data_IF_705209801560
#
_entry.id   IF_705209801560
#
_cell.length_a   1.000
_cell.length_b   1.000
_cell.length_c   1.000
_cell.angle_alpha   90.00
_cell.angle_beta   90.00
_cell.angle_gamma   90.00
#
_symmetry.space_group_name_H-M   'P 1'
#
loop_
_entity.id
_entity.type
_entity.pdbx_description
1 polymer ?
#
# COMPACT_ATOMS: atom_id res chain seq x y z
N UNK A 1 52.86 25.39 -24.24
CA UNK A 1 51.82 24.20 -25.51
C UNK A 1 51.92 22.96 -24.89
N UNK A 2 51.53 22.52 -24.37
CA UNK A 2 51.18 20.83 -23.94
C UNK A 2 49.69 19.89 -23.91
N UNK A 3 49.60 19.44 -25.19
CA UNK A 3 48.97 18.96 -25.81
C UNK A 3 47.78 17.88 -24.98
N UNK A 4 46.89 18.49 -24.05
CA UNK A 4 46.19 17.25 -23.76
C UNK A 4 45.23 16.27 -24.27
N UNK A 5 45.59 15.22 -24.57
CA UNK A 5 45.39 13.99 -24.60
C UNK A 5 45.41 13.00 -23.78
N UNK A 6 44.52 12.96 -22.56
CA UNK A 6 44.91 11.97 -21.98
C UNK A 6 43.21 11.63 -20.88
N UNK A 7 42.05 11.52 -21.60
CA UNK A 7 40.98 11.43 -20.93
C UNK A 7 39.94 10.51 -22.43
N UNK A 8 40.03 9.44 -22.40
CA UNK A 8 39.07 8.68 -23.21
C UNK A 8 39.17 7.27 -23.36
N UNK A 9 38.74 6.26 -21.85
CA UNK A 9 38.04 5.02 -21.82
C UNK A 9 37.72 5.01 -19.90
N UNK A 10 37.08 5.97 -19.82
CA UNK A 10 36.26 5.77 -18.42
C UNK A 10 34.55 5.59 -19.09
N UNK A 11 34.40 4.39 -19.33
CA UNK A 11 33.43 3.85 -19.58
C UNK A 11 31.93 4.02 -18.29
N UNK A 12 31.36 4.70 -18.82
CA UNK A 12 30.05 4.55 -17.27
C UNK A 12 30.06 3.22 -17.01
N UNK A 13 30.05 2.72 -15.64
CA UNK A 13 29.70 1.30 -15.12
C UNK A 13 28.27 0.60 -14.91
N UNK A 14 28.46 -0.83 -15.38
CA UNK A 14 28.19 -1.98 -14.08
C UNK A 14 28.35 -1.58 -13.13
N UNK A 15 28.46 -2.26 -12.01
CA UNK A 15 29.08 -2.11 -10.71
C UNK A 15 30.80 -3.45 -11.26
N UNK A 16 31.65 -3.15 -10.94
CA UNK A 16 31.98 -4.16 -11.55
C UNK A 16 32.47 -4.86 -10.30
N UNK A 17 32.27 -6.01 -9.53
CA UNK A 17 32.93 -7.06 -8.36
C UNK A 17 34.30 -6.41 -8.33
N UNK A 18 35.20 -6.19 -7.22
CA UNK A 18 36.38 -6.01 -7.10
C UNK A 18 37.34 -5.93 -7.53
N UNK A 19 37.42 -7.48 -7.82
CA UNK A 19 38.20 -8.47 -8.12
C UNK A 19 38.04 -8.46 -9.86
N UNK A 20 37.29 -7.90 -10.34
CA UNK A 20 37.17 -7.18 -11.65
C UNK A 20 37.15 -6.26 -12.17
N UNK A 21 37.44 -5.14 -11.22
CA UNK A 21 37.87 -4.09 -11.54
C UNK A 21 39.27 -4.03 -11.39
N UNK A 22 40.04 -4.82 -10.49
CA UNK A 22 41.39 -4.92 -10.39
C UNK A 22 41.90 -5.53 -11.77
N UNK A 23 41.26 -6.73 -12.27
CA UNK A 23 41.53 -7.20 -13.46
C UNK A 23 41.42 -6.22 -14.75
N UNK A 24 40.46 -5.42 -14.84
CA UNK A 24 40.92 -4.00 -15.64
C UNK A 24 41.37 -3.62 -15.58
N UNK A 25 42.08 -3.01 -14.18
CA UNK A 25 43.15 -2.06 -14.01
C UNK A 25 44.28 -2.49 -14.30
N UNK A 26 44.27 -3.53 -14.72
CA UNK A 26 46.08 -4.37 -14.27
C UNK A 26 46.12 -4.32 -15.90
N UNK A 27 45.06 -4.50 -17.02
CA UNK A 27 45.55 -4.12 -18.41
C UNK A 27 46.16 -2.79 -18.47
N UNK A 28 45.63 -1.92 -18.09
CA UNK A 28 46.22 -0.63 -18.43
C UNK A 28 47.26 -0.43 -17.71
N UNK A 29 47.76 -0.89 -16.99
CA UNK A 29 49.41 -0.84 -16.24
C UNK A 29 50.26 -1.51 -16.29
N UNK A 30 50.44 -2.67 -16.71
CA UNK A 30 51.60 -3.75 -17.03
C UNK A 30 51.70 -3.98 -18.33
N UNK A 31 50.86 -3.74 -19.48
CA UNK A 31 50.82 -4.47 -20.91
C UNK A 31 50.81 -3.22 -22.10
N UNK A 32 50.66 -2.48 -21.67
CA UNK A 32 50.30 -1.54 -23.18
C UNK A 32 49.39 -1.80 -24.12
N UNK A 33 48.91 -2.99 -23.67
CA UNK A 33 47.87 -3.37 -24.54
C UNK A 33 46.59 -3.99 -24.47
N UNK A 34 45.65 -3.49 -24.56
CA UNK A 34 44.25 -3.50 -24.49
C UNK A 34 43.45 -4.21 -25.28
N UNK A 35 44.06 -6.03 -25.33
CA UNK A 35 43.34 -6.97 -25.77
C UNK A 35 42.68 -8.06 -24.94
N UNK A 36 41.85 -8.95 -25.61
CA UNK A 36 40.86 -10.17 -24.80
C UNK A 36 41.64 -10.78 -24.47
N UNK A 37 43.37 -11.36 -25.28
CA UNK A 37 44.19 -11.63 -24.28
C UNK A 37 44.90 -11.44 -23.29
N UNK A 38 45.30 -10.07 -22.93
CA UNK A 38 45.44 -9.29 -21.97
C UNK A 38 44.27 -9.50 -20.69
N UNK A 39 43.24 -9.43 -21.00
CA UNK A 39 42.52 -9.74 -20.06
C UNK A 39 42.16 -11.00 -19.45
N UNK A 40 42.40 -12.10 -20.12
CA UNK A 40 42.12 -13.38 -19.85
C UNK A 40 43.51 -13.78 -19.02
N UNK A 41 45.02 -12.79 -19.11
CA UNK A 41 46.02 -13.42 -18.35
C UNK A 41 45.96 -12.45 -16.69
N UNK A 42 45.11 -11.69 -17.56
CA UNK A 42 44.41 -10.64 -15.83
C UNK A 42 43.70 -10.84 -14.76
N UNK A 43 43.06 -11.99 -15.30
CA UNK A 43 42.28 -12.85 -14.78
C UNK A 43 42.93 -13.88 -14.16
N UNK A 44 43.95 -14.90 -14.67
CA UNK A 44 44.41 -15.70 -14.29
C UNK A 44 45.42 -15.60 -13.15
N UNK A 45 46.20 -14.65 -13.54
CA UNK A 45 47.53 -13.67 -12.27
C UNK A 45 46.64 -13.31 -11.15
N UNK A 46 45.21 -13.03 -11.14
CA UNK A 46 44.51 -12.83 -9.61
C UNK A 46 44.17 -13.77 -9.35
N UNK A 47 43.92 -14.43 -7.76
CA UNK A 47 43.40 -15.03 -7.33
C UNK A 47 41.66 -14.72 -7.73
N UNK A 48 40.94 -15.30 -8.72
CA UNK A 48 39.53 -14.47 -8.45
C UNK A 48 38.81 -15.62 -9.26
N UNK A 49 37.73 -15.52 -8.90
CA UNK A 49 36.31 -16.70 -9.51
C UNK A 49 36.81 -17.42 -11.02
N UNK A 50 37.38 -16.35 -12.20
CA UNK A 50 37.88 -16.51 -13.02
C UNK A 50 39.06 -17.84 -13.26
N UNK A 51 39.82 -17.41 -12.42
CA UNK A 51 40.89 -18.27 -12.07
C UNK A 51 40.69 -19.88 -11.30
N UNK A 52 40.08 -19.58 -10.26
CA UNK A 52 39.29 -20.80 -10.18
C UNK A 52 38.53 -21.91 -10.89
N UNK A 53 37.58 -21.16 -11.73
CA UNK A 53 36.69 -21.53 -13.30
C UNK A 53 37.86 -22.70 -13.87
N UNK A 54 38.77 -21.87 -14.63
CA UNK A 54 39.62 -22.13 -15.39
C UNK A 54 40.80 -23.24 -14.71
N UNK A 55 41.11 -22.86 -13.28
CA UNK A 55 41.36 -24.17 -12.86
C UNK A 55 40.50 -25.60 -12.59
N UNK A 56 39.28 -25.07 -12.36
CA UNK A 56 38.45 -26.48 -12.27
C UNK A 56 38.61 -27.57 -13.74
N UNK A 57 38.51 -26.32 -14.63
CA UNK A 57 38.51 -27.13 -16.22
C UNK A 57 39.95 -27.63 -16.37
N UNK A 58 41.30 -27.53 -15.89
CA UNK A 58 42.60 -28.27 -16.37
C UNK A 58 43.53 -26.92 -16.70
N UNK A 59 42.80 -25.87 -16.61
CA UNK A 59 43.52 -24.70 -17.50
C UNK A 59 44.34 -23.73 -16.38
N UNK A 60 44.90 -24.54 -15.68
CA UNK A 60 45.71 -23.30 -14.51
C UNK A 60 46.97 -22.56 -15.90
N UNK A 61 47.68 -21.41 -15.40
CA UNK A 61 48.33 -20.54 -15.68
C UNK A 61 49.64 -21.61 -16.44
N UNK A 62 49.94 -22.54 -16.13
CA UNK A 62 51.26 -23.17 -16.65
C UNK A 62 50.70 -23.54 -17.93
N UNK A 63 49.46 -24.65 -18.13
CA UNK A 63 48.69 -25.29 -19.09
C UNK A 63 48.20 -24.04 -20.10
N UNK A 64 47.75 -23.03 -19.62
CA UNK A 64 47.27 -21.46 -20.46
C UNK A 64 48.41 -21.65 -21.30
N UNK A 65 49.61 -20.67 -20.58
CA UNK A 65 50.72 -20.49 -20.89
C UNK A 65 51.69 -21.48 -22.12
N UNK A 66 51.02 -22.89 -22.21
CA UNK A 66 51.73 -23.65 -23.46
C UNK A 66 50.69 -23.39 -24.61
N UNK A 67 49.62 -23.21 -24.62
CA UNK A 67 48.53 -23.32 -25.62
C UNK A 67 48.36 -21.45 -25.80
N UNK A 68 48.37 -20.73 -25.40
CA UNK A 68 48.30 -19.06 -25.38
C UNK A 68 49.46 -18.38 -25.02
N UNK A 69 49.93 -17.63 -26.15
CA UNK A 69 50.95 -16.75 -25.30
C UNK A 69 50.80 -15.48 -24.60
N UNK A 70 51.68 -15.34 -23.69
CA UNK A 70 51.43 -14.25 -22.60
C UNK A 70 52.06 -12.89 -23.92
N UNK A 71 50.98 -11.98 -23.82
CA UNK A 71 51.03 -10.60 -24.51
C UNK A 71 52.22 -10.34 -24.39
N UNK A 72 53.12 -9.58 -24.84
CA UNK A 72 54.15 -8.54 -25.06
C UNK A 72 53.89 -7.57 -25.25
N UNK A 73 54.92 -6.59 -24.22
CA UNK A 73 55.10 -5.04 -24.00
C UNK A 73 54.77 -4.44 -25.48
N UNK A 74 54.82 -4.94 -26.56
CA UNK A 74 54.89 -4.16 -27.34
C UNK A 74 54.30 -3.97 -28.97
N UNK A 75 53.02 -4.93 -28.52
CA UNK A 75 51.96 -5.20 -29.12
C UNK A 75 50.97 -4.16 -29.81
N UNK A 76 51.17 -3.91 -31.42
CA UNK A 76 50.38 -2.77 -31.47
C UNK A 76 48.62 -2.59 -31.48
N UNK A 77 48.23 -0.66 -31.40
CA UNK A 77 47.15 -1.13 -30.52
C UNK A 77 45.85 -1.25 -31.97
N UNK A 78 45.21 -2.35 -31.93
CA UNK A 78 43.80 -2.10 -32.40
C UNK A 78 43.03 -2.49 -32.20
N UNK A 79 42.09 -2.75 -30.95
CA UNK A 79 41.04 -3.75 -30.77
C UNK A 79 39.58 -3.53 -30.75
N UNK A 80 38.92 -3.44 -31.77
CA UNK A 80 37.37 -3.94 -31.68
C UNK A 80 36.85 -4.76 -30.90
N UNK A 81 37.92 -5.44 -30.42
CA UNK A 81 37.17 -6.82 -29.09
C UNK A 81 36.83 -7.04 -27.79
N UNK A 82 38.02 -6.21 -27.17
CA UNK A 82 38.12 -6.04 -25.78
C UNK A 82 36.58 -5.46 -25.54
N UNK A 83 36.01 -4.18 -26.30
CA UNK A 83 34.64 -3.72 -26.05
C UNK A 83 34.05 -4.42 -26.06
N UNK A 84 33.45 -5.85 -26.93
CA UNK A 84 32.46 -6.71 -27.36
C UNK A 84 32.36 -7.51 -26.23
N UNK A 85 33.88 -7.85 -25.60
CA UNK A 85 33.75 -8.89 -24.34
C UNK A 85 33.33 -8.07 -23.40
N UNK A 86 33.65 -6.95 -23.00
CA UNK A 86 32.80 -5.99 -22.12
C UNK A 86 31.33 -5.78 -21.95
N UNK A 87 31.00 -5.86 -23.45
CA UNK A 87 29.60 -6.07 -23.61
C UNK A 87 28.70 -7.43 -23.77
N UNK A 88 29.56 -7.86 -23.67
CA UNK A 88 28.73 -9.88 -23.80
C UNK A 88 29.35 -10.17 -22.55
N UNK A 89 30.26 -9.83 -21.86
CA UNK A 89 29.66 -10.25 -19.98
C UNK A 89 29.45 -9.34 -19.30
N UNK A 90 28.76 -7.56 -19.02
CA UNK A 90 27.69 -7.36 -19.00
C UNK A 90 26.20 -7.56 -19.42
N UNK A 91 26.16 -8.37 -20.42
CA UNK A 91 24.68 -8.77 -20.81
C UNK A 91 24.50 -10.24 -20.34
N UNK A 92 25.41 -10.73 -19.89
CA UNK A 92 24.95 -12.30 -19.28
C UNK A 92 25.17 -12.27 -17.60
N UNK A 93 25.80 -11.12 -16.96
CA UNK A 93 25.31 -10.63 -15.79
C UNK A 93 23.81 -10.11 -15.70
N UNK A 94 23.37 -9.28 -16.70
CA UNK A 94 21.89 -8.90 -16.64
C UNK A 94 21.19 -10.09 -16.48
N UNK A 95 21.45 -11.37 -17.44
CA UNK A 95 20.61 -12.47 -17.74
C UNK A 95 21.03 -13.48 -16.22
N UNK A 96 21.74 -13.22 -15.65
CA UNK A 96 21.85 -14.02 -14.26
C UNK A 96 20.96 -13.30 -12.89
N UNK A 97 20.43 -12.70 -13.26
CA UNK A 97 19.49 -12.00 -12.26
C UNK A 97 19.76 -11.36 -11.10
N UNK A 98 20.70 -10.71 -11.31
CA UNK A 98 21.03 -9.22 -10.44
C UNK A 98 21.63 -8.18 -10.98
N UNK A 99 20.39 -7.06 -10.63
CA UNK A 99 20.83 -5.81 -10.88
C UNK A 99 22.10 -5.28 -10.62
N UNK A 100 22.81 -5.36 -11.70
CA UNK A 100 24.34 -4.29 -11.81
C UNK A 100 25.46 -5.04 -11.28
N UNK A 101 25.85 -6.05 -10.74
CA UNK A 101 27.41 -6.36 -10.78
C UNK A 101 28.12 -7.26 -11.26
N UNK A 102 29.03 -6.63 -12.25
CA UNK A 102 29.85 -7.61 -12.98
C UNK A 102 31.15 -8.47 -12.32
N UNK A 103 30.80 -10.06 -12.35
CA UNK A 103 31.82 -10.43 -11.62
C UNK A 103 33.02 -11.16 -12.67
N UNK A 104 34.26 -11.91 -12.58
CA UNK A 104 35.55 -12.17 -13.23
C UNK A 104 34.91 -13.71 -14.03
N UNK A 105 33.85 -14.26 -13.54
CA UNK A 105 32.99 -15.30 -14.13
C UNK A 105 32.51 -14.69 -15.70
N UNK A 106 31.85 -13.72 -15.66
CA UNK A 106 31.08 -13.07 -16.49
C UNK A 106 32.14 -12.26 -17.25
N UNK A 107 33.30 -11.84 -17.44
CA UNK A 107 34.52 -11.40 -18.05
C UNK A 107 35.04 -12.79 -18.63
N UNK A 108 35.38 -13.55 -18.37
CA UNK A 108 35.97 -15.05 -18.83
C UNK A 108 34.56 -15.60 -20.04
N UNK A 109 33.78 -15.28 -19.40
CA UNK A 109 32.34 -15.89 -20.42
C UNK A 109 32.62 -14.95 -21.55
N UNK A 110 32.37 -13.88 -21.75
CA UNK A 110 32.65 -12.75 -22.70
C UNK A 110 33.90 -12.74 -23.51
N UNK A 111 35.04 -13.38 -23.04
CA UNK A 111 36.37 -13.65 -23.66
C UNK A 111 36.18 -14.79 -24.58
N UNK A 112 35.44 -16.25 -23.95
CA UNK A 112 35.04 -17.20 -24.60
C UNK A 112 34.44 -17.41 -25.93
N UNK A 113 33.35 -15.99 -25.96
CA UNK A 113 32.30 -15.94 -26.78
C UNK A 113 32.99 -14.74 -28.13
N UNK A 114 34.20 -14.04 -27.53
CA UNK A 114 34.37 -13.19 -28.14
C UNK A 114 35.39 -13.39 -28.92
N UNK A 115 36.71 -13.78 -28.40
CA UNK A 115 37.66 -14.37 -29.18
C UNK A 115 37.59 -15.82 -29.34
N UNK A 116 37.87 -15.87 -30.82
CA UNK A 116 38.01 -17.32 -30.92
C UNK A 116 39.13 -18.06 -30.60
N UNK A 117 40.09 -17.58 -30.26
CA UNK A 117 41.35 -18.44 -30.01
C UNK A 117 41.30 -19.04 -28.84
N UNK A 118 40.78 -17.84 -27.75
CA UNK A 118 40.32 -18.02 -26.62
C UNK A 118 39.20 -19.11 -26.21
N UNK A 119 38.00 -18.86 -26.87
CA UNK A 119 36.96 -19.90 -27.00
C UNK A 119 37.50 -21.04 -27.22
N UNK A 120 37.98 -21.57 -28.38
CA UNK A 120 38.90 -22.45 -28.79
C UNK A 120 39.74 -23.30 -27.27
N UNK A 121 40.59 -22.51 -26.88
CA UNK A 121 41.49 -23.33 -25.79
C UNK A 121 40.21 -23.57 -24.85
N UNK A 122 39.89 -22.88 -24.34
CA UNK A 122 38.55 -22.93 -23.39
C UNK A 122 37.59 -24.16 -23.71
N UNK A 123 36.86 -24.44 -24.96
CA UNK A 123 36.39 -25.65 -25.35
C UNK A 123 36.90 -27.23 -25.39
N UNK A 124 38.61 -26.64 -25.49
CA UNK A 124 39.11 -28.03 -25.31
C UNK A 124 39.17 -28.40 -23.90
N UNK A 125 38.46 -28.13 -23.12
CA UNK A 125 38.53 -28.03 -21.68
C UNK A 125 37.31 -28.38 -21.12
N UNK A 126 36.52 -28.62 -21.81
CA UNK A 126 34.92 -28.30 -21.72
C UNK A 126 34.42 -27.06 -20.79
N UNK A 127 35.04 -26.21 -20.97
CA UNK A 127 34.65 -24.34 -20.73
C UNK A 127 34.24 -23.97 -21.66
N UNK A 128 33.12 -24.30 -22.34
CA UNK A 128 32.22 -23.51 -23.36
C UNK A 128 31.26 -22.75 -22.28
N UNK A 129 30.96 -21.45 -23.41
CA UNK A 129 29.71 -20.89 -22.62
C UNK A 129 28.35 -21.58 -21.98
N UNK A 130 28.08 -22.39 -22.82
CA UNK A 130 26.96 -23.23 -22.63
C UNK A 130 27.36 -24.06 -21.02
N UNK A 131 28.85 -24.63 -20.75
CA UNK A 131 28.95 -25.21 -19.78
C UNK A 131 29.45 -24.60 -18.36
N UNK A 132 29.55 -23.34 -19.13
CA UNK A 132 29.72 -22.56 -17.77
C UNK A 132 28.46 -21.72 -17.25
N UNK A 133 27.15 -21.86 -18.08
CA UNK A 133 26.31 -20.93 -17.69
C UNK A 133 25.51 -21.56 -16.14
N UNK A 134 25.59 -23.02 -16.15
CA UNK A 134 25.14 -23.50 -14.35
C UNK A 134 26.40 -23.34 -13.46
N UNK A 135 27.70 -23.02 -13.62
CA UNK A 135 28.93 -22.79 -12.53
C UNK A 135 28.09 -21.49 -12.11
N UNK A 136 28.17 -20.42 -13.16
CA UNK A 136 27.80 -18.78 -13.32
C UNK A 136 26.60 -18.97 -12.00
N UNK A 137 25.17 -19.77 -12.32
CA UNK A 137 24.16 -20.10 -11.90
C UNK A 137 24.01 -20.39 -10.27
N UNK A 138 25.03 -21.61 -10.12
CA UNK A 138 25.34 -21.81 -8.94
C UNK A 138 25.87 -20.85 -8.37
N UNK A 139 26.79 -19.91 -8.54
CA UNK A 139 27.29 -19.20 -7.65
C UNK A 139 26.44 -17.87 -7.42
N UNK A 140 25.25 -17.80 -7.71
CA UNK A 140 24.16 -16.77 -7.49
C UNK A 140 23.29 -17.71 -6.07
N UNK A 141 23.78 -18.92 -5.62
CA UNK A 141 22.37 -19.64 -4.71
C UNK A 141 21.33 -19.70 -4.82
N UNK A 142 20.25 -20.15 -6.08
CA UNK A 142 18.95 -20.24 -6.36
C UNK A 142 19.60 -21.48 -7.22
N UNK A 143 18.98 -22.80 -6.49
CA UNK A 143 18.73 -23.91 -7.28
C UNK A 143 17.35 -23.84 -7.93
N UNK A 144 17.43 -23.60 -9.21
CA UNK A 144 16.51 -23.85 -10.55
C UNK A 144 16.28 -25.27 -11.02
N UNK A 145 15.45 -26.05 -10.15
CA UNK A 145 14.78 -27.04 -10.73
C UNK A 145 13.60 -26.46 -11.54
N UNK A 146 13.84 -26.66 -13.00
CA UNK A 146 12.76 -26.05 -13.27
C UNK A 146 11.76 -26.73 -13.67
N UNK A 147 10.50 -25.80 -13.37
CA UNK A 147 9.02 -26.24 -13.27
C UNK A 147 8.80 -26.31 -14.78
N UNK A 148 8.24 -27.54 -15.28
CA UNK A 148 7.74 -27.58 -16.47
C UNK A 148 6.26 -27.05 -16.35
N UNK A 149 6.57 -25.62 -16.88
CA UNK A 149 5.16 -25.01 -17.34
C UNK A 149 4.65 -24.88 -18.55
N UNK A 150 3.63 -25.95 -18.82
CA UNK A 150 2.69 -25.76 -20.11
C UNK A 150 1.77 -24.89 -20.58
N UNK A 151 1.71 -23.72 -19.84
CA UNK A 151 1.53 -22.11 -19.80
C UNK A 151 2.79 -21.88 -20.37
N UNK A 152 2.20 -21.23 -21.77
CA UNK A 152 3.01 -20.46 -22.39
C UNK A 152 2.55 -19.11 -21.71
N UNK A 153 3.50 -18.34 -21.18
CA UNK A 153 3.66 -17.44 -20.78
C UNK A 153 4.02 -15.88 -21.83
N UNK A 154 3.11 -15.44 -21.59
CA UNK A 154 3.41 -13.94 -22.76
C UNK A 154 4.55 -13.22 -22.40
N UNK A 155 5.00 -13.40 -23.60
CA UNK A 155 6.04 -12.01 -23.30
C UNK A 155 5.56 -10.72 -22.34
N UNK A 156 6.45 -10.79 -21.38
CA UNK A 156 6.22 -9.28 -20.38
C UNK A 156 6.13 -8.40 -21.54
N UNK A 157 5.56 -7.11 -21.96
CA UNK A 157 5.25 -6.18 -22.85
C UNK A 157 6.38 -5.25 -22.14
N UNK A 158 7.20 -4.55 -23.13
CA UNK A 158 8.12 -3.71 -22.79
C UNK A 158 7.55 -2.57 -22.04
N UNK A 159 7.75 -1.83 -21.03
CA UNK A 159 6.66 -0.77 -19.93
C UNK A 159 6.18 -0.39 -20.84
N UNK A 160 5.14 -0.12 -21.29
CA UNK A 160 3.73 0.95 -21.64
C UNK A 160 3.66 1.43 -20.76
N UNK A 161 2.40 2.47 -21.01
CA UNK A 161 1.47 3.29 -20.01
C UNK A 161 0.79 2.04 -19.37
N UNK A 162 0.35 0.98 -19.51
CA UNK A 162 -0.64 0.15 -19.16
C UNK A 162 -0.04 -1.01 -17.85
N UNK A 163 1.55 -0.78 -17.90
CA UNK A 163 2.17 -1.35 -16.74
C UNK A 163 2.36 -0.67 -15.68
N UNK A 164 2.81 0.77 -15.98
CA UNK A 164 2.88 1.94 -15.03
C UNK A 164 1.29 2.26 -14.40
N UNK A 165 0.36 2.27 -15.16
CA UNK A 165 -0.78 2.32 -14.39
C UNK A 165 -1.49 1.13 -13.49
N UNK A 166 -1.05 0.02 -13.97
CA UNK A 166 -0.98 -1.42 -13.32
C UNK A 166 -0.19 -1.26 -11.81
N UNK A 167 0.82 -0.93 -11.33
CA UNK A 167 1.67 -0.47 -10.37
C UNK A 167 0.94 0.40 -10.05
N UNK A 168 -0.03 1.31 -10.19
CA UNK A 168 -0.23 2.62 -9.29
C UNK A 168 -1.69 1.74 -8.90
N UNK A 169 -2.06 0.74 -8.85
CA UNK A 169 -3.50 0.51 -8.88
C UNK A 169 -3.30 -0.82 -8.14
N UNK A 170 -2.35 -1.71 -8.35
CA UNK A 170 -1.82 -2.57 -7.02
C UNK A 170 -1.67 -1.67 -5.60
N UNK A 171 -0.84 -1.00 -5.89
CA UNK A 171 -0.35 0.27 -4.37
C UNK A 171 -1.40 0.31 -3.49
N UNK A 172 -2.47 1.43 -4.54
CA UNK A 172 -3.79 1.52 -4.35
C UNK A 172 -4.72 0.58 -3.59
N UNK A 173 -4.82 -0.44 -4.15
CA UNK A 173 -5.62 -1.70 -3.64
C UNK A 173 -4.96 -2.58 -2.56
N UNK A 174 -4.02 -2.45 -2.46
CA UNK A 174 -3.27 -3.00 -0.92
C UNK A 174 -3.68 -2.03 -0.19
N UNK A 175 -2.95 -0.60 -0.44
CA UNK A 175 -3.33 0.60 0.81
C UNK A 175 -4.69 0.39 1.32
N UNK A 176 -6.03 0.24 0.33
CA UNK A 176 -7.21 -0.02 0.68
C UNK A 176 -7.73 -0.70 1.14
N UNK A 177 -7.01 -2.61 1.07
CA UNK A 177 -7.15 -3.86 1.42
C UNK A 177 -6.89 -3.67 3.07
N UNK A 178 -5.58 -3.19 3.19
CA UNK A 178 -5.03 -2.46 4.70
C UNK A 178 -5.72 -2.15 5.50
N UNK A 179 -6.07 -0.77 5.02
CA UNK A 179 -6.71 0.27 5.83
C UNK A 179 -8.20 -0.02 6.22
N UNK A 180 -9.00 -1.19 5.52
CA UNK A 180 -10.43 -1.62 5.45
C UNK A 180 -9.92 -2.61 6.66
N UNK A 181 -8.89 -3.34 6.84
CA UNK A 181 -8.40 -3.95 7.89
C UNK A 181 -8.60 -3.75 9.19
N UNK A 182 -7.72 -2.99 9.27
CA UNK A 182 -7.36 -1.85 10.52
C UNK A 182 -8.96 -1.39 11.00
N UNK A 183 -9.59 -0.43 9.88
CA UNK A 183 -11.26 -0.45 10.58
C UNK A 183 -11.80 -1.84 11.07
N UNK A 184 -11.87 -2.79 10.54
CA UNK A 184 -13.16 -3.75 10.72
C UNK A 184 -11.99 -4.23 12.14
N UNK A 185 -10.52 -4.38 12.38
CA UNK A 185 -10.33 -4.62 13.59
C UNK A 185 -10.49 -3.83 15.06
N UNK A 186 -10.61 -2.30 14.43
CA UNK A 186 -11.30 -1.71 15.88
C UNK A 186 -12.89 -1.57 15.50
N UNK A 187 -13.46 -1.74 14.88
CA UNK A 187 -14.96 -1.96 14.91
C UNK A 187 -15.52 -3.19 15.68
N UNK A 188 -14.65 -4.87 15.56
CA UNK A 188 -14.83 -5.23 15.91
C UNK A 188 -14.47 -5.45 17.39
N UNK A 189 -13.49 -5.66 17.66
CA UNK A 189 -12.54 -5.62 18.76
C UNK A 189 -12.92 -4.52 20.00
N UNK A 190 -12.94 -2.82 19.11
CA UNK A 190 -13.17 -1.77 20.29
C UNK A 190 -14.42 -1.32 20.85
N UNK A 191 -15.77 -1.33 18.96
CA UNK A 191 -16.63 -1.33 19.47
C UNK A 191 -17.43 -2.13 19.19
N UNK A 192 -17.39 -3.12 19.26
CA UNK A 192 -17.87 -4.27 19.59
C UNK A 192 -19.38 -4.45 18.41
N UNK A 193 -18.99 -3.67 17.85
CA UNK A 193 -20.76 -3.65 17.29
C UNK A 193 -20.50 -4.72 15.92
N UNK A 194 -21.29 -5.65 15.81
CA UNK A 194 -21.77 -6.45 14.61
C UNK A 194 -22.31 -6.81 13.88
N UNK A 195 -23.12 -5.23 13.79
CA UNK A 195 -23.66 -4.58 12.42
C UNK A 195 -22.35 -3.08 11.60
N UNK A 196 -21.87 -2.61 12.07
CA UNK A 196 -20.91 -2.01 11.85
C UNK A 196 -19.72 -3.20 11.11
N UNK A 197 -19.28 -4.55 11.58
CA UNK A 197 -18.31 -5.21 11.42
C UNK A 197 -18.92 -5.59 10.46
N UNK A 198 -20.27 -6.01 10.05
CA UNK A 198 -20.27 -6.84 8.50
C UNK A 198 -20.67 -5.71 7.62
N UNK A 199 -21.12 -4.44 8.45
CA UNK A 199 -20.59 -3.69 6.89
C UNK A 199 -19.41 -2.88 6.42
N UNK A 200 -18.38 -3.42 7.25
CA UNK A 200 -16.90 -3.22 6.90
C UNK A 200 -16.39 -4.57 6.26
N UNK A 201 -17.25 -5.75 6.21
CA UNK A 201 -16.66 -7.02 5.56
C UNK A 201 -17.46 -7.17 4.38
N UNK A 202 -18.63 -6.29 4.43
CA UNK A 202 -19.46 -6.33 2.93
C UNK A 202 -18.62 -5.41 1.81
N UNK A 203 -17.94 -4.26 2.27
CA UNK A 203 -17.08 -3.23 2.15
C UNK A 203 -15.98 -4.22 1.35
N UNK A 204 -15.19 -4.92 1.93
CA UNK A 204 -13.89 -5.31 1.27
C UNK A 204 -14.58 -6.71 0.91
N UNK A 205 -15.39 -6.89 0.78
CA UNK A 205 -16.11 -8.03 -0.74
C UNK A 205 -16.27 -7.48 -1.44
N UNK A 206 -17.14 -6.26 -1.60
CA UNK A 206 -16.95 -5.46 -2.90
C UNK A 206 -16.09 -4.85 -3.69
N UNK A 207 -14.84 -4.46 -2.62
CA UNK A 207 -13.00 -4.02 -3.01
C UNK A 207 -12.80 -5.25 -3.77
N UNK A 208 -12.73 -6.84 -2.97
CA UNK A 208 -12.36 -7.86 -3.55
C UNK A 208 -13.09 -7.96 -5.18
N UNK A 209 -14.36 -8.08 -5.13
CA UNK A 209 -15.23 -7.83 -6.35
C UNK A 209 -15.16 -6.97 -7.54
N UNK A 210 -14.34 -5.86 -7.23
CA UNK A 210 -14.51 -4.94 -7.56
C UNK A 210 -13.14 -4.81 -8.37
N UNK A 211 -12.08 -5.58 -7.72
CA UNK A 211 -10.47 -5.69 -8.04
C UNK A 211 -10.65 -6.56 -9.02
N UNK A 212 -11.20 -8.08 -9.12
CA UNK A 212 -11.48 -9.16 -9.65
C UNK A 212 -10.69 -8.95 -11.08
N UNK A 213 -11.78 -8.23 -12.12
CA UNK A 213 -11.39 -7.68 -13.42
C UNK A 213 -9.94 -7.45 -13.81
N UNK A 214 -9.81 -6.99 -13.05
CA UNK A 214 -7.87 -6.03 -12.78
C UNK A 214 -6.84 -7.28 -12.16
N UNK A 215 -7.66 -8.09 -11.76
CA UNK A 215 -6.55 -8.84 -10.79
C UNK A 215 -6.59 -10.16 -11.63
N UNK A 216 -5.63 -10.06 -12.84
CA UNK A 216 -5.83 -11.11 -13.80
C UNK A 216 -4.04 -12.18 -13.62
N UNK A 217 -3.61 -11.52 -12.67
CA UNK A 217 -1.74 -11.77 -12.67
C UNK A 217 -1.28 -10.60 -12.98
N UNK A 218 -1.99 -9.53 -13.53
CA UNK A 218 -1.78 -8.39 -14.56
C UNK A 218 -1.02 -7.13 -12.83
N UNK A 219 -1.13 -7.48 -11.63
CA UNK A 219 -0.92 -6.80 -10.76
C UNK A 219 0.48 -7.33 -10.24
N UNK A 220 0.65 -9.09 -10.27
CA UNK A 220 1.49 -9.39 -9.49
C UNK A 220 2.90 -8.94 -10.55
N UNK A 221 2.92 -8.94 -11.80
CA UNK A 221 3.77 -9.10 -13.13
C UNK A 221 3.83 -7.99 -13.01
N UNK A 222 3.18 -6.36 -12.28
CA UNK A 222 3.32 -4.76 -12.54
C UNK A 222 4.31 -4.64 -10.98
N UNK A 223 4.28 -5.91 -10.02
CA UNK A 223 5.11 -5.06 -9.37
C UNK A 223 6.36 -5.08 -8.99
N UNK A 224 6.69 -4.14 -8.42
CA UNK A 224 8.36 -3.35 -8.61
C UNK A 224 8.58 -2.51 -7.34
N UNK A 225 9.13 -3.47 -6.30
CA UNK A 225 9.39 -3.09 -4.91
C UNK A 225 11.30 -2.94 -4.87
N UNK A 226 11.82 -3.24 -5.76
CA UNK A 226 13.19 -2.96 -5.88
C UNK A 226 13.71 -1.39 -6.30
N UNK A 227 13.28 -0.93 -7.10
CA UNK A 227 12.86 0.87 -7.45
C UNK A 227 11.86 1.50 -7.01
N UNK A 228 11.60 0.93 -6.06
CA UNK A 228 9.74 1.74 -5.65
C UNK A 228 10.96 3.24 -4.58
N UNK A 229 10.81 4.28 -4.89
CA UNK A 229 11.30 5.69 -4.65
C UNK A 229 10.14 6.40 -3.34
N UNK A 230 9.26 5.69 -3.19
CA UNK A 230 8.38 5.90 -1.74
C UNK A 230 9.19 5.25 -0.61
N UNK A 231 10.10 4.35 -0.66
CA UNK A 231 10.08 3.30 0.74
C UNK A 231 11.11 4.21 1.64
N UNK A 232 11.94 5.41 1.10
CA UNK A 232 12.37 5.97 2.10
C UNK A 232 11.80 7.26 1.99
N UNK A 233 10.42 7.73 1.80
CA UNK A 233 10.00 8.80 2.00
C UNK A 233 9.10 8.97 3.46
N UNK A 234 9.65 8.97 4.75
CA UNK A 234 8.45 9.22 5.60
C UNK A 234 8.53 10.72 6.07
N UNK A 235 7.80 11.40 6.54
CA UNK A 235 7.16 12.64 6.99
C UNK A 235 7.07 12.53 8.47
N UNK A 236 7.39 13.50 9.09
CA UNK A 236 7.60 13.79 10.58
C UNK A 236 5.64 13.74 11.01
N UNK A 237 4.88 14.08 10.67
CA UNK A 237 4.10 14.13 10.92
C UNK A 237 3.18 12.60 10.89
N UNK A 238 3.63 11.26 10.34
CA UNK A 238 3.01 10.05 9.91
C UNK A 238 3.39 9.50 11.34
N UNK A 239 3.98 9.70 12.68
CA UNK A 239 4.32 9.24 13.58
C UNK A 239 3.59 9.82 14.75
N UNK A 240 2.72 10.83 14.71
CA UNK A 240 1.94 11.28 16.22
C UNK A 240 0.18 10.89 15.86
N UNK A 241 -0.16 10.22 16.42
CA UNK A 241 -1.66 9.63 16.60
C UNK A 241 -1.94 9.83 17.88
N UNK A 242 -3.11 10.82 18.46
CA UNK A 242 -3.37 11.37 19.68
C UNK A 242 -4.60 9.90 19.97
N UNK A 243 -4.70 9.79 19.58
CA UNK A 243 -6.29 8.87 19.88
C UNK A 243 -6.81 7.47 18.78
N UNK A 244 -7.84 6.12 19.02
CA UNK A 244 -7.94 5.58 18.57
C UNK A 244 -8.73 6.52 17.40
N UNK A 245 -9.45 6.67 17.83
CA UNK A 245 -10.39 7.96 16.42
C UNK A 245 -9.70 8.58 15.55
N UNK A 246 -8.54 9.14 15.63
CA UNK A 246 -7.63 9.55 14.96
C UNK A 246 -6.95 8.55 13.99
N UNK A 247 -6.58 7.45 14.57
CA UNK A 247 -6.69 6.16 13.83
C UNK A 247 -7.62 5.25 12.55
N UNK A 248 -8.78 5.22 13.41
CA UNK A 248 -9.59 5.26 12.47
C UNK A 248 -9.99 5.90 11.08
N UNK A 249 -10.32 7.34 11.82
CA UNK A 249 -10.49 8.12 10.48
C UNK A 249 -9.26 8.70 9.58
N UNK A 250 -7.92 8.56 10.08
CA UNK A 250 -7.04 8.43 9.57
C UNK A 250 -6.90 7.24 8.35
N UNK A 251 -7.60 6.03 8.66
CA UNK A 251 -7.50 4.90 8.11
C UNK A 251 -8.59 4.83 6.95
N UNK A 252 -9.73 5.57 7.34
CA UNK A 252 -10.57 5.68 6.74
C UNK A 252 -10.41 7.02 5.32
N UNK A 253 -9.90 7.86 5.72
CA UNK A 253 -9.15 8.65 4.81
C UNK A 253 -8.48 8.37 3.74
N UNK A 254 -7.52 7.53 3.78
CA UNK A 254 -6.51 6.77 3.20
C UNK A 254 -7.24 6.01 2.15
N UNK A 255 -8.07 5.32 2.81
CA UNK A 255 -9.17 3.66 1.66
C UNK A 255 -9.51 5.15 1.23
N UNK A 256 -10.23 6.03 1.43
CA UNK A 256 -11.03 7.18 0.30
C UNK A 256 -10.28 7.16 -0.83
N UNK A 257 -8.65 7.84 -0.58
CA UNK A 257 -8.15 8.20 -1.49
C UNK A 257 -7.69 6.97 -2.09
N UNK A 258 -7.10 6.06 -1.75
CA UNK A 258 -6.72 5.11 -2.74
C UNK A 258 -8.18 4.66 -3.64
N UNK A 259 -9.39 4.23 -3.12
CA UNK A 259 -10.62 4.17 -4.17
C UNK A 259 -11.13 5.05 -5.41
N UNK A 260 -10.40 6.49 -4.59
CA UNK A 260 -10.28 7.35 -5.62
C UNK A 260 -9.64 7.24 -7.06
N UNK A 261 -8.22 6.50 -6.31
CA UNK A 261 -7.28 6.74 -7.50
C UNK A 261 -7.59 5.40 -8.31
N UNK A 262 -8.44 4.42 -7.46
CA UNK A 262 -8.70 3.21 -8.84
C UNK A 262 -9.59 3.02 -9.05
N UNK A 263 -10.90 4.44 -8.87
CA UNK A 263 -11.53 4.72 -9.40
C UNK A 263 -11.64 5.82 -11.17
N UNK A 264 -10.66 6.30 -10.91
CA UNK A 264 -10.10 7.30 -12.04
C UNK A 264 -8.74 6.57 -12.59
N UNK A 265 -8.08 5.36 -12.54
CA UNK A 265 -7.16 4.73 -13.43
C UNK A 265 -8.00 3.74 -13.77
N UNK A 266 -9.44 2.99 -13.42
CA UNK A 266 -10.04 2.15 -14.17
C UNK A 266 -10.71 3.09 -15.23
N UNK A 267 -10.94 3.91 -15.17
CA UNK A 267 -11.41 4.69 -16.84
C UNK A 267 -10.79 4.52 -17.73
N UNK A 268 -9.34 4.66 -17.72
CA UNK A 268 -7.91 4.22 -18.53
C UNK A 268 -7.81 2.56 -19.52
N UNK A 269 -8.69 1.56 -18.49
CA UNK A 269 -9.25 0.37 -19.25
C UNK A 269 -10.33 0.69 -19.86
N UNK A 270 -10.13 1.36 -21.16
CA UNK A 270 -11.41 0.90 -21.99
C UNK A 270 -11.40 -0.37 -22.38
N UNK A 271 -12.52 -1.52 -21.84
CA UNK A 271 -12.92 -2.57 -22.21
C UNK A 271 -13.12 -2.58 -23.46
N UNK A 272 -12.90 -3.56 -24.60
CA UNK A 272 -12.66 -3.59 -26.05
C UNK A 272 -13.20 -5.21 -25.80
N UNK A 273 -13.52 -5.84 -24.65
CA UNK A 273 -13.41 -7.30 -24.52
C UNK A 273 -14.40 -7.96 -23.86
N UNK A 274 -15.20 -7.20 -22.67
CA UNK A 274 -16.19 -8.45 -21.78
C UNK A 274 -17.12 -7.67 -21.22
N UNK A 275 -17.80 -8.39 -21.83
CA UNK A 275 -19.67 -8.63 -21.49
C UNK A 275 -20.09 -8.42 -19.89
N UNK A 276 -19.24 -7.35 -19.40
CA UNK A 276 -19.67 -6.90 -18.05
C UNK A 276 -20.77 -5.71 -18.14
N UNK A 277 -22.28 -6.50 -17.33
CA UNK A 277 -22.74 -5.23 -17.90
C UNK A 277 -22.51 -3.73 -16.77
N UNK A 278 -21.98 -3.93 -16.07
CA UNK A 278 -21.02 -2.47 -15.52
C UNK A 278 -19.67 -2.30 -15.72
N UNK A 279 -19.33 -1.20 -15.43
CA UNK A 279 -17.77 -0.78 -15.79
C UNK A 279 -17.48 -0.68 -14.25
N UNK A 280 -15.88 -1.68 -13.98
CA UNK A 280 -15.07 -1.48 -13.20
C UNK A 280 -15.08 0.25 -12.70
N UNK A 281 -14.98 1.36 -13.17
CA UNK A 281 -14.63 2.27 -12.33
C UNK A 281 -16.55 2.05 -12.08
N UNK A 282 -16.91 2.01 -12.18
CA UNK A 282 -18.42 2.31 -11.56
C UNK A 282 -18.77 1.46 -9.97
N UNK A 283 -17.99 0.50 -10.01
CA UNK A 283 -18.06 -0.69 -8.50
C UNK A 283 -16.87 0.67 -7.76
N UNK A 284 -16.16 0.75 -8.27
CA UNK A 284 -15.08 1.15 -7.44
C UNK A 284 -15.55 2.94 -6.60
N UNK A 285 -16.59 3.15 -7.65
CA UNK A 285 -17.19 4.63 -7.65
C UNK A 285 -18.48 3.99 -6.13
N UNK A 286 -19.29 3.15 -6.51
CA UNK A 286 -20.00 2.41 -5.12
C UNK A 286 -19.56 2.14 -4.35
N UNK A 287 -18.10 1.36 -4.15
CA UNK A 287 -17.48 1.21 -2.81
C UNK A 287 -17.27 2.31 -2.38
N UNK A 288 -16.86 2.98 -2.72
CA UNK A 288 -16.53 4.87 -2.12
C UNK A 288 -17.64 5.26 -1.55
N UNK A 289 -18.76 5.48 -2.25
CA UNK A 289 -20.09 5.92 -1.61
C UNK A 289 -20.41 4.87 -0.43
N UNK A 290 -20.32 3.95 -0.39
CA UNK A 290 -20.69 3.19 0.19
C UNK A 290 -19.64 3.27 1.91
N UNK A 291 -18.22 3.13 1.54
CA UNK A 291 -17.06 4.07 2.63
C UNK A 291 -17.90 5.61 3.46
N UNK A 292 -18.60 6.30 2.68
CA UNK A 292 -18.49 7.16 3.32
C UNK A 292 -19.77 7.16 4.15
N UNK A 293 -20.88 6.62 3.70
CA UNK A 293 -21.81 5.55 4.37
C UNK A 293 -21.15 5.12 5.79
N UNK A 294 -20.72 4.61 5.82
CA UNK A 294 -20.17 3.96 6.96
C UNK A 294 -18.85 4.70 7.50
N UNK A 295 -18.51 5.56 7.43
CA UNK A 295 -17.52 6.29 7.39
C UNK A 295 -18.49 7.54 8.75
N UNK A 296 -19.26 8.45 7.75
CA UNK A 296 -20.15 8.84 8.93
C UNK A 296 -20.85 8.21 9.99
N UNK A 297 -21.60 7.00 9.68
CA UNK A 297 -22.16 6.20 10.91
C UNK A 297 -20.72 5.99 12.03
N UNK A 298 -19.45 5.68 11.93
CA UNK A 298 -18.66 5.16 12.78
C UNK A 298 -18.84 6.93 13.77
N UNK A 299 -18.47 7.41 12.85
CA UNK A 299 -17.93 8.89 13.35
C UNK A 299 -19.13 8.90 14.58
N UNK A 300 -20.56 8.89 14.17
CA UNK A 300 -21.54 9.26 14.75
C UNK A 300 -21.48 8.26 16.04
N UNK A 301 -21.43 6.77 15.83
CA UNK A 301 -21.13 6.10 16.91
C UNK A 301 -20.11 6.41 17.77
N UNK A 302 -18.75 6.62 17.65
CA UNK A 302 -18.10 6.72 18.17
C UNK A 302 -17.98 7.76 19.09
N UNK A 303 -18.29 8.58 18.54
CA UNK A 303 -19.03 10.35 19.51
C UNK A 303 -20.27 10.08 20.39
N UNK A 304 -21.39 9.15 19.96
CA UNK A 304 -22.44 9.03 20.74
C UNK A 304 -21.95 8.01 21.83
N UNK A 305 -21.00 6.88 21.84
CA UNK A 305 -20.84 6.15 22.98
C UNK A 305 -19.77 6.63 24.12
N UNK A 306 -18.86 8.19 23.20
CA UNK A 306 -18.00 8.37 24.14
C UNK A 306 -19.05 9.72 25.35
N UNK A 307 -20.16 10.07 24.82
CA UNK A 307 -20.75 11.03 25.12
C UNK A 307 -22.10 10.01 26.22
N UNK A 308 -22.24 8.86 26.02
CA UNK A 308 -22.90 8.51 26.56
C UNK A 308 -22.50 6.99 27.92
N UNK A 309 -21.05 7.29 27.45
CA UNK A 309 -20.23 6.55 28.48
C UNK A 309 -20.35 6.47 29.63
N UNK A 310 -21.06 5.90 30.72
CA UNK A 310 -21.07 5.26 32.40
C UNK A 310 -22.46 6.19 32.57
N UNK A 311 -23.53 6.72 31.54
CA UNK A 311 -24.91 6.85 31.68
C UNK A 311 -25.84 5.43 31.09
N UNK A 312 -25.56 4.99 32.10
CA UNK A 312 -26.75 3.52 32.14
C UNK A 312 -28.00 3.73 32.46
N UNK A 313 -28.38 4.85 33.35
CA UNK A 313 -30.08 5.22 32.96
C UNK A 313 -30.64 6.49 32.65
N UNK A 314 -32.01 6.17 31.93
CA UNK A 314 -32.15 7.15 30.75
C UNK A 314 -34.08 7.79 31.60
N UNK A 315 -34.19 9.21 32.33
CA UNK A 315 -35.59 9.30 32.39
C UNK A 315 -35.91 10.08 31.72
N UNK A 316 -36.95 9.91 31.79
CA UNK A 316 -38.34 10.34 30.48
C UNK A 316 -39.42 11.06 31.56
N UNK A 317 -39.26 12.20 31.13
CA UNK A 317 -39.96 13.21 31.91
C UNK A 317 -40.84 14.42 31.95
N UNK A 318 -41.98 14.11 31.72
CA UNK A 318 -43.09 15.55 31.66
C UNK A 318 -43.75 16.24 32.65
N UNK A 319 -44.21 16.98 32.86
CA UNK A 319 -44.90 17.81 34.01
C UNK A 319 -45.65 17.54 34.67
N UNK A 320 -46.51 16.52 33.75
CA UNK A 320 -47.79 15.69 34.55
C UNK A 320 -47.80 14.28 34.70
N UNK A 321 -46.19 14.24 34.30
CA UNK A 321 -45.47 12.69 35.00
C UNK A 321 -44.87 12.77 36.35
N UNK A 322 -44.69 14.15 36.95
CA UNK A 322 -43.79 14.49 38.09
C UNK A 322 -44.68 14.90 39.69
N UNK A 323 -44.99 13.91 40.14
CA UNK A 323 -45.57 14.27 41.40
C UNK A 323 -44.46 14.74 42.32
N UNK A 324 -44.81 16.53 42.58
CA UNK A 324 -44.10 17.53 43.54
C UNK A 324 -43.35 17.83 42.63
N UNK A 325 -43.88 17.62 41.16
CA UNK A 325 -42.83 18.94 40.03
C UNK A 325 -41.55 18.25 38.99
N UNK A 326 -41.67 18.75 37.51
CA UNK A 326 -40.10 17.82 37.06
C UNK A 326 -38.93 18.65 37.70
N UNK A 327 -38.89 19.70 38.41
CA UNK A 327 -37.50 20.23 38.96
C UNK A 327 -37.01 19.61 40.18
N UNK A 328 -38.31 19.20 41.39
CA UNK A 328 -37.64 18.36 41.82
C UNK A 328 -37.11 16.80 41.62
N UNK A 329 -37.83 15.94 41.07
CA UNK A 329 -37.66 14.94 40.52
C UNK A 329 -36.34 15.19 39.20
N UNK A 330 -35.77 15.97 38.55
CA UNK A 330 -34.89 15.62 37.43
C UNK A 330 -33.86 15.93 38.85
N UNK A 331 -33.69 16.76 39.85
CA UNK A 331 -32.56 16.63 41.31
C UNK A 331 -32.58 15.52 41.29
N UNK A 332 -33.49 14.83 42.24
CA UNK A 332 -33.28 13.91 43.31
C UNK A 332 -33.04 12.50 41.99
N UNK A 333 -33.87 12.45 40.75
CA UNK A 333 -33.21 11.32 39.72
C UNK A 333 -31.36 11.75 39.63
N UNK A 334 -31.21 12.74 39.31
CA UNK A 334 -29.94 13.13 38.73
C UNK A 334 -28.92 12.05 40.29
N UNK A 335 -29.23 12.77 41.61
CA UNK A 335 -28.54 12.50 42.56
C UNK A 335 -28.26 10.50 42.77
N UNK A 336 -29.67 10.08 42.34
CA UNK A 336 -29.81 8.60 42.13
C UNK A 336 -29.11 8.33 41.21
N UNK A 337 -28.24 8.79 40.41
CA UNK A 337 -27.37 8.68 39.11
C UNK A 337 -28.13 8.08 37.17
N UNK A 338 -29.03 9.17 37.63
CA UNK A 338 -29.88 9.31 36.06
C UNK A 338 -28.39 9.89 35.08
N UNK A 339 -27.94 9.50 33.88
CA UNK A 339 -27.35 10.09 33.29
C UNK A 339 -28.11 11.17 32.19
N UNK A 340 -29.11 10.72 31.58
CA UNK A 340 -29.45 11.60 30.48
C UNK A 340 -30.93 11.94 31.14
N UNK A 341 -31.85 12.90 30.53
CA UNK A 341 -33.19 13.11 31.09
C UNK A 341 -33.87 13.66 29.52
N UNK A 342 -34.92 12.84 29.03
CA UNK A 342 -35.65 13.26 28.20
C UNK A 342 -36.82 14.31 28.55
N UNK A 343 -37.33 15.78 28.10
CA UNK A 343 -38.39 16.07 28.04
C UNK A 343 -39.38 15.47 27.06
N UNK A 344 -40.31 14.98 27.92
CA UNK A 344 -41.67 14.64 26.96
C UNK A 344 -42.95 15.19 27.59
N UNK A 345 -43.27 16.05 27.12
CA UNK A 345 -44.70 16.66 26.94
C UNK A 345 -45.37 17.10 26.01
N UNK A 346 -46.79 16.20 25.41
CA UNK A 346 -47.62 16.46 24.08
C UNK A 346 -48.34 17.07 24.47
N UNK A 347 -48.74 18.00 25.76
CA UNK A 347 -49.99 18.40 25.92
C UNK A 347 -49.51 20.32 25.63
N UNK A 348 -48.52 20.75 26.09
CA UNK A 348 -47.91 22.11 26.31
C UNK A 348 -47.73 22.79 24.78
N UNK A 349 -48.39 23.87 24.68
CA UNK A 349 -47.94 24.84 23.44
C UNK A 349 -46.37 25.23 23.75
N UNK A 350 -46.08 25.14 22.37
CA UNK A 350 -44.55 25.22 21.94
C UNK A 350 -43.87 26.35 23.40
N UNK A 351 -44.35 27.82 23.36
CA UNK A 351 -44.30 28.60 23.92
C UNK A 351 -43.72 28.14 25.49
N UNK A 352 -44.75 27.77 26.00
CA UNK A 352 -44.66 26.97 27.30
C UNK A 352 -43.63 25.56 27.15
N UNK A 353 -43.49 25.03 26.63
CA UNK A 353 -42.53 23.75 26.07
C UNK A 353 -41.28 24.10 26.61
N UNK A 354 -41.05 25.70 25.71
CA UNK A 354 -39.32 26.07 25.38
C UNK A 354 -39.18 26.71 26.78
N UNK A 355 -40.26 27.49 27.12
CA UNK A 355 -39.68 28.04 28.89
C UNK A 355 -39.57 26.88 29.60
N UNK A 356 -40.43 25.25 29.60
CA UNK A 356 -40.16 24.58 30.35
C UNK A 356 -38.58 24.35 30.02
N UNK A 357 -38.64 24.02 28.61
CA UNK A 357 -37.13 23.27 27.94
C UNK A 357 -35.98 23.50 28.82
N UNK A 358 -36.05 25.00 28.64
CA UNK A 358 -34.92 26.24 29.46
C UNK A 358 -34.54 26.07 31.21
N UNK A 359 -35.80 25.80 31.04
CA UNK A 359 -35.65 25.05 33.25
C UNK A 359 -34.96 23.63 33.60
N UNK A 360 -35.33 23.12 32.27
CA UNK A 360 -34.80 21.88 32.34
C UNK A 360 -33.39 21.67 32.06
N UNK A 361 -32.93 22.69 30.99
CA UNK A 361 -31.27 22.85 30.77
C UNK A 361 -30.81 23.11 31.94
N UNK A 362 -31.23 23.69 32.63
CA UNK A 362 -30.64 24.60 33.79
C UNK A 362 -30.43 23.90 34.69
N UNK A 363 -31.06 22.65 35.03
CA UNK A 363 -31.13 22.05 36.30
C UNK A 363 -30.08 20.45 35.54
N UNK A 364 -30.25 19.91 34.28
CA UNK A 364 -29.42 18.83 33.97
C UNK A 364 -28.23 19.34 33.44
N UNK A 365 -27.64 20.79 33.14
CA UNK A 365 -26.71 21.20 33.10
C UNK A 365 -25.79 21.10 35.11
N UNK A 366 -26.35 21.62 35.21
CA UNK A 366 -26.02 21.91 37.03
C UNK A 366 -25.64 20.39 37.37
N UNK A 367 -26.25 19.62 37.27
CA UNK A 367 -25.77 17.85 37.68
C UNK A 367 -25.46 16.90 37.12
N UNK A 368 -24.71 18.00 35.52
CA UNK A 368 -23.90 16.82 35.01
C UNK A 368 -24.92 15.91 33.82
N UNK A 369 -26.19 16.22 33.76
CA UNK A 369 -26.76 15.42 33.35
C UNK A 369 -27.12 15.84 31.50
N UNK A 370 -27.08 14.91 30.90
CA UNK A 370 -27.43 15.40 29.60
C UNK A 370 -29.10 15.47 29.20
N UNK A 371 -29.19 16.09 28.47
CA UNK A 371 -30.71 17.00 28.39
C UNK A 371 -30.91 16.39 26.46
N UNK A 372 -32.14 15.90 26.46
CA UNK A 372 -32.70 15.42 25.40
C UNK A 372 -34.41 16.29 25.28
N UNK A 373 -34.84 16.69 23.74
CA UNK A 373 -35.78 17.18 23.68
C UNK A 373 -36.84 16.02 22.86
N UNK A 374 -38.01 15.64 23.25
CA UNK A 374 -38.89 15.05 22.41
C UNK A 374 -38.88 15.61 21.08
N UNK A 375 -39.67 14.64 20.04
CA UNK A 375 -39.97 14.68 18.84
C UNK A 375 -39.89 16.23 18.28
N UNK A 376 -38.83 17.31 18.57
CA UNK A 376 -39.13 18.82 18.31
C UNK A 376 -37.38 19.36 18.22
N UNK A 377 -36.97 19.34 17.13
CA UNK A 377 -35.78 19.45 17.14
C UNK A 377 -35.54 20.86 16.43
N UNK A 378 -36.73 21.65 16.38
CA UNK A 378 -36.31 23.05 16.57
C UNK A 378 -36.55 23.55 18.02
N UNK A 379 -37.52 23.28 19.07
CA UNK A 379 -36.85 23.59 19.98
C UNK A 379 -35.81 22.93 20.79
N UNK A 380 -35.19 21.77 20.29
CA UNK A 380 -34.09 21.33 20.85
C UNK A 380 -32.73 22.27 20.53
N UNK A 381 -32.91 23.27 19.72
CA UNK A 381 -31.94 24.22 19.39
C UNK A 381 -32.25 25.29 20.27
N UNK A 382 -33.42 25.72 20.41
CA UNK A 382 -33.49 27.18 20.88
C UNK A 382 -33.37 26.96 22.57
N UNK A 383 -33.73 25.60 23.23
CA UNK A 383 -33.37 25.22 24.42
C UNK A 383 -32.13 24.76 24.85
N UNK A 384 -30.72 24.97 23.64
CA UNK A 384 -29.90 23.98 24.18
C UNK A 384 -29.41 23.01 24.67
N UNK A 385 -30.40 22.16 23.81
CA UNK A 385 -30.32 20.87 24.33
C UNK A 385 -29.56 20.21 24.04
N UNK A 386 -28.72 19.13 24.33
CA UNK A 386 -27.91 17.90 24.26
C UNK A 386 -28.19 17.00 23.02
N UNK A 387 -29.84 16.68 22.91
CA UNK A 387 -29.87 15.80 21.87
C UNK A 387 -31.76 16.16 21.63
N UNK A 388 -31.66 15.39 20.43
CA UNK A 388 -33.18 14.75 20.11
C UNK A 388 -33.54 13.48 20.21
N UNK A 389 -34.72 13.26 20.41
CA UNK A 389 -34.63 11.97 20.28
C UNK A 389 -36.90 11.78 19.31
N UNK A 390 -36.17 10.93 18.55
CA UNK A 390 -37.71 11.13 17.69
C UNK A 390 -38.56 9.63 17.34
N UNK A 391 -39.87 9.80 17.37
CA UNK A 391 -39.93 8.26 17.01
C UNK A 391 -40.27 8.30 15.27
N UNK A 392 -41.21 6.89 14.81
CA UNK A 392 -41.77 6.79 13.41
C UNK A 392 -42.08 7.79 12.54
N UNK A 393 -43.22 8.65 13.16
CA UNK A 393 -43.88 9.15 12.58
C UNK A 393 -43.69 10.62 12.16
N UNK A 394 -42.52 11.21 13.13
CA UNK A 394 -42.39 12.45 13.27
C UNK A 394 -41.08 12.43 12.06
N UNK A 395 -40.30 13.45 12.02
CA UNK A 395 -39.02 13.90 11.05
C UNK A 395 -37.93 12.73 11.00
N UNK A 396 -37.69 12.35 9.95
CA UNK A 396 -36.67 11.48 9.82
C UNK A 396 -35.50 12.03 10.34
N UNK A 397 -34.39 10.89 10.12
CA UNK A 397 -32.80 11.10 10.42
C UNK A 397 -31.89 12.09 10.04
N UNK A 398 -32.75 12.56 8.57
CA UNK A 398 -31.59 13.26 7.76
C UNK A 398 -32.12 15.01 8.18
N UNK A 399 -33.46 14.61 7.91
CA UNK A 399 -34.40 15.82 8.17
C UNK A 399 -34.04 16.82 9.59
N UNK A 400 -33.60 15.44 10.80
CA UNK A 400 -33.35 16.05 11.97
C UNK A 400 -32.31 16.52 12.18
N UNK A 401 -31.07 16.27 11.25
CA UNK A 401 -29.59 16.53 11.36
C UNK A 401 -29.34 17.98 10.60
N UNK A 402 -30.11 18.31 9.78
CA UNK A 402 -30.65 19.86 8.85
C UNK A 402 -30.49 20.53 9.85
N UNK A 403 -31.54 20.06 10.88
CA UNK A 403 -31.54 21.30 11.93
C UNK A 403 -30.92 21.33 13.20
N UNK A 404 -30.71 20.12 13.19
CA UNK A 404 -29.36 20.31 15.32
C UNK A 404 -28.01 19.95 14.85
N UNK A 405 -27.72 20.14 13.43
CA UNK A 405 -26.04 20.22 13.11
C UNK A 405 -25.42 18.50 13.30
N UNK A 406 -24.23 18.56 12.98
CA UNK A 406 -24.20 17.22 13.20
C UNK A 406 -23.48 16.54 14.51
N UNK A 407 -23.28 17.52 15.45
CA UNK A 407 -22.69 17.43 16.78
C UNK A 407 -23.62 17.21 17.97
N UNK A 408 -24.71 17.11 18.06
CA UNK A 408 -26.36 17.14 18.65
C UNK A 408 -26.87 15.38 18.83
N UNK A 409 -26.97 14.94 19.73
CA UNK A 409 -27.47 13.41 19.69
C UNK A 409 -28.60 13.33 19.42
N UNK A 410 -28.50 12.37 18.38
CA UNK A 410 -30.46 11.88 17.75
C UNK A 410 -30.60 10.63 17.59
N UNK A 411 -31.56 10.35 19.30
CA UNK A 411 -32.22 9.32 19.33
C UNK A 411 -33.19 8.84 18.09
N UNK A 412 -33.49 7.40 17.86
CA UNK A 412 -34.69 7.25 17.38
C UNK A 412 -34.88 6.24 17.93
N UNK A 413 -36.90 5.96 17.66
CA UNK A 413 -37.05 4.81 18.71
C UNK A 413 -37.40 4.14 17.35
N UNK A 414 -37.17 2.75 17.93
CA UNK A 414 -36.86 1.28 17.05
C UNK A 414 -37.65 0.27 17.12
N UNK A 415 -38.40 -0.46 16.56
CA UNK A 415 -39.47 -1.59 17.03
C UNK A 415 -38.81 -2.51 16.10
N UNK A 416 -38.10 -2.45 15.43
CA UNK A 416 -37.24 -4.11 14.54
C UNK A 416 -35.75 -3.32 14.68
N UNK A 417 -35.01 -4.64 14.45
CA UNK A 417 -33.50 -4.50 14.03
C UNK A 417 -33.13 -3.67 12.97
N UNK A 418 -34.16 -3.83 12.22
CA UNK A 418 -33.89 -2.86 10.61
C UNK A 418 -33.97 -1.56 10.98
N UNK A 419 -34.90 -1.43 11.53
CA UNK A 419 -34.47 0.20 11.77
C UNK A 419 -33.80 0.59 12.73
N UNK A 420 -32.99 -0.11 13.46
CA UNK A 420 -31.98 0.38 14.88
C UNK A 420 -30.82 0.53 13.50
N UNK A 421 -30.35 -0.88 12.38
CA UNK A 421 -29.32 -0.65 11.63
C UNK A 421 -29.24 0.56 10.22
N UNK A 422 -30.60 1.01 10.50
CA UNK A 422 -31.09 1.91 9.44
C UNK A 422 -30.89 3.29 10.38
N UNK A 423 -30.97 3.65 11.15
CA UNK A 423 -30.61 4.80 12.07
C UNK A 423 -29.26 5.09 12.12
N UNK A 424 -28.44 4.05 12.72
CA UNK A 424 -27.01 4.23 12.55
C UNK A 424 -26.41 4.66 11.27
N UNK A 425 -27.03 4.44 10.33
CA UNK A 425 -26.63 4.89 8.98
C UNK A 425 -27.05 5.94 8.47
N UNK A 426 -28.33 6.37 9.05
CA UNK A 426 -28.88 7.92 8.80
C UNK A 426 -27.92 9.01 9.72
N UNK A 427 -27.31 8.53 10.72
CA UNK A 427 -26.37 9.33 12.12
C UNK A 427 -27.45 9.61 13.01
N UNK A 428 -28.08 8.73 12.95
CA UNK A 428 -28.68 8.48 14.64
C UNK A 428 -28.15 7.62 15.90
#
# INVERSE_FOLDING_TARGET
MAGQRREKYLMTPGEWTESAARALAAIDRETGSAGPLALLWALVDQESRASEILTSGGLDAASLASQLPRPSTNADTSTPGLAVVLQEATRMAGLAGRVGEVGTEHLLWGLAQVDESIGRVMAEHDLRPESLAPVIEAATGIETTPLETDEKLDPIPAPDATIDTLRVMDASANRAREGLRVVEDIVRFVLDDAHLTGLVKQLRHDLGTALKPLDAGRFLAARDTTTDVGTSVTTDQEHQRDSLRDVLDANLGRVQESLRTLEELAKLQTDSSVASTVPTAALFERTRYGLYTLHKALAATVEAQRRLDGRVLYLLAGESSCQGGIGPTIRAAADGGVGVVQLRDKSLPDAALLELAHRVRRWTREAGVLFVMNDRPDLTLLADADGVHVGQEELDVRSVRRIVGPRRLVGVSTHSLQQAKQAVLDGG
#
